data_IF_797198066311
#
_entry.id   IF_797198066311
#
_cell.length_a   1.000
_cell.length_b   1.000
_cell.length_c   1.000
_cell.angle_alpha   90.00
_cell.angle_beta   90.00
_cell.angle_gamma   90.00
#
_symmetry.space_group_name_H-M   'P 1'
#
loop_
_entity.id
_entity.type
_entity.pdbx_description
1 polymer ?
#
# COMPACT_ATOMS: atom_id res chain seq x y z
N UNK A 1 -11.13 0.82 3.75
CA UNK A 1 -11.55 0.03 4.80
C UNK A 1 -11.63 -1.50 4.19
N UNK A 2 -11.00 -1.97 5.08
CA UNK A 2 -10.21 -3.18 5.29
C UNK A 2 -10.74 -4.21 6.44
N UNK A 3 -12.05 -4.98 5.79
CA UNK A 3 -12.94 -6.08 6.66
C UNK A 3 -12.49 -7.19 6.83
N UNK A 4 -11.49 -7.58 7.70
CA UNK A 4 -10.83 -8.68 7.77
C UNK A 4 -12.33 -9.69 8.51
N UNK A 5 -13.31 -10.13 8.03
CA UNK A 5 -14.02 -11.34 8.71
C UNK A 5 -13.80 -12.29 8.70
N UNK A 6 -12.98 -12.38 10.02
CA UNK A 6 -12.43 -13.80 9.96
C UNK A 6 -13.13 -15.04 11.13
N UNK A 7 -13.79 -15.79 10.61
CA UNK A 7 -14.34 -17.03 11.29
C UNK A 7 -12.95 -17.80 12.07
N UNK A 8 -13.39 -18.35 13.64
CA UNK A 8 -12.33 -19.18 14.32
C UNK A 8 -12.17 -20.71 13.43
N UNK A 9 -11.14 -20.58 12.88
CA UNK A 9 -10.22 -21.58 12.38
C UNK A 9 -9.35 -22.31 13.57
N UNK A 10 -9.82 -23.32 14.57
CA UNK A 10 -8.48 -24.17 15.68
C UNK A 10 -7.93 -24.37 14.92
N UNK A 11 -5.91 -23.70 14.43
CA UNK A 11 -5.18 -23.96 14.11
C UNK A 11 -4.51 -24.56 15.63
N UNK A 12 -3.88 -25.89 15.58
CA UNK A 12 -3.38 -26.47 16.90
C UNK A 12 -2.27 -26.19 17.42
N UNK A 13 -1.19 -25.04 17.04
CA UNK A 13 0.20 -24.66 17.22
C UNK A 13 0.36 -22.99 17.40
N UNK A 14 0.51 -22.90 18.24
CA UNK A 14 0.26 -21.10 18.63
C UNK A 14 1.92 -20.55 17.78
N UNK A 15 1.56 -20.33 17.02
CA UNK A 15 2.18 -19.25 15.80
C UNK A 15 1.82 -18.86 14.86
N UNK A 16 0.72 -19.52 14.07
CA UNK A 16 -0.03 -19.28 12.33
C UNK A 16 -0.65 -17.98 12.94
N UNK A 17 -0.56 -17.43 11.81
CA UNK A 17 -0.95 -15.87 11.37
C UNK A 17 -2.08 -16.09 10.71
N UNK A 18 -3.14 -15.10 10.62
CA UNK A 18 -4.03 -14.63 9.43
C UNK A 18 -3.86 -13.44 8.62
N UNK A 19 -3.40 -13.57 7.37
CA UNK A 19 -3.04 -12.56 6.65
C UNK A 19 -4.46 -11.81 5.82
N UNK A 20 -4.44 -10.41 5.98
CA UNK A 20 -5.33 -9.86 5.42
C UNK A 20 -4.86 -9.70 3.93
N UNK A 21 -5.68 -9.29 3.13
CA UNK A 21 -5.77 -8.81 1.80
C UNK A 21 -4.61 -7.60 1.62
N UNK A 22 -3.66 -7.64 0.92
CA UNK A 22 -3.12 -6.67 0.29
C UNK A 22 -3.59 -5.16 0.16
N UNK A 23 -2.99 -3.76 0.82
CA UNK A 23 -3.76 -2.52 0.68
C UNK A 23 -2.41 -1.72 0.36
N UNK A 24 -2.70 -0.40 -0.38
CA UNK A 24 -2.49 0.49 -0.52
C UNK A 24 -2.20 1.72 0.21
N UNK A 25 -1.45 2.26 0.09
CA UNK A 25 -1.11 3.41 1.02
C UNK A 25 -0.08 4.08 0.75
N UNK A 26 -0.05 5.34 0.39
CA UNK A 26 1.38 6.44 0.49
C UNK A 26 2.10 5.67 -0.60
N UNK A 27 1.26 4.78 -1.85
CA UNK A 27 2.35 4.21 -2.93
C UNK A 27 2.96 3.08 -2.02
N UNK A 28 2.91 2.67 -0.90
CA UNK A 28 3.06 1.50 -0.74
C UNK A 28 2.56 0.14 -0.03
N UNK A 29 2.50 -1.01 -0.89
CA UNK A 29 1.38 -2.07 -0.43
C UNK A 29 1.81 -2.60 1.01
N UNK A 30 0.58 -3.25 2.27
CA UNK A 30 0.73 -3.37 2.93
C UNK A 30 -0.14 -4.47 3.49
N UNK A 31 0.24 -5.27 4.66
CA UNK A 31 -1.17 -6.38 4.86
C UNK A 31 -1.14 -6.24 6.46
N UNK A 32 -2.14 -6.72 7.01
CA UNK A 32 -2.24 -6.88 8.58
C UNK A 32 -2.28 -8.50 8.84
N UNK A 33 -1.17 -8.55 9.66
CA UNK A 33 -1.46 -9.99 10.61
C UNK A 33 -2.06 -10.14 11.58
N UNK A 34 -2.66 -10.79 11.69
CA UNK A 34 -3.47 -11.32 12.95
C UNK A 34 -3.19 -12.92 13.42
N UNK A 35 -2.84 -13.09 14.72
CA UNK A 35 -3.11 -13.97 15.82
C UNK A 35 -3.88 -14.16 16.67
N UNK A 36 -4.61 -14.92 16.33
CA UNK A 36 -6.24 -15.32 17.35
C UNK A 36 -5.39 -15.78 18.69
N UNK A 37 -4.34 -16.82 18.67
CA UNK A 37 -3.98 -17.50 19.83
C UNK A 37 -2.06 -17.18 20.54
N UNK A 38 -2.24 -15.66 20.14
CA UNK A 38 -0.81 -15.25 20.23
C UNK A 38 0.38 -15.38 19.07
N UNK A 39 1.23 -14.14 19.56
CA UNK A 39 2.45 -14.44 18.20
C UNK A 39 3.40 -15.14 18.99
N UNK A 40 3.65 -15.73 20.15
CA UNK A 40 4.30 -16.06 20.65
C UNK A 40 3.81 -16.92 22.40
N UNK A 41 4.91 -17.77 22.88
CA UNK A 41 4.60 -18.33 23.87
C UNK A 41 4.18 -17.75 25.28
N UNK A 42 4.46 -15.95 24.81
CA UNK A 42 4.74 -15.34 25.75
C UNK A 42 2.29 -14.69 25.99
N UNK A 43 2.31 -14.30 24.75
CA UNK A 43 0.89 -14.29 24.67
C UNK A 43 0.28 -15.49 24.36
N UNK A 44 -0.06 -16.24 24.64
CA UNK A 44 -1.19 -17.00 24.05
C UNK A 44 -2.99 -17.25 24.93
N UNK A 45 -3.03 -15.94 25.72
CA UNK A 45 -4.01 -15.67 25.95
C UNK A 45 -4.91 -14.41 25.65
N UNK A 46 -3.69 -14.14 24.40
CA UNK A 46 -3.86 -12.29 23.69
C UNK A 46 -4.00 -12.48 22.26
N UNK A 47 -4.62 -11.96 21.30
CA UNK A 47 -4.86 -11.79 20.36
C UNK A 47 -3.40 -10.67 19.86
N UNK A 48 -3.09 -11.06 18.76
CA UNK A 48 -1.98 -9.84 18.49
C UNK A 48 -2.09 -9.49 17.37
N UNK A 49 -1.94 -8.32 16.57
CA UNK A 49 -1.90 -8.09 15.79
C UNK A 49 -0.83 -6.77 15.20
N UNK A 50 -0.30 -7.13 13.84
CA UNK A 50 0.32 -6.30 13.20
C UNK A 50 0.33 -6.00 11.71
N UNK A 51 0.72 -4.60 11.73
CA UNK A 51 1.04 -4.00 10.53
C UNK A 51 2.48 -4.46 9.81
N UNK A 52 2.33 -4.82 8.31
CA UNK A 52 3.43 -5.43 8.01
C UNK A 52 3.80 -4.39 6.22
N UNK A 53 4.94 -4.10 6.08
CA UNK A 53 4.84 -3.31 4.94
C UNK A 53 5.19 -4.42 3.46
N UNK A 54 4.67 -4.50 2.54
CA UNK A 54 5.51 -5.41 1.11
C UNK A 54 6.76 -4.86 0.88
N UNK A 55 7.56 -5.59 0.73
CA UNK A 55 9.17 -4.73 0.13
C UNK A 55 9.54 -5.68 -0.98
N UNK A 56 8.28 -6.05 -1.86
CA UNK A 56 8.54 -5.91 -3.66
C UNK A 56 8.85 -4.99 -3.89
N UNK A 57 8.98 -3.67 -3.82
CA UNK A 57 9.47 -2.48 -4.29
C UNK A 57 10.03 -1.18 -3.54
N UNK A 58 10.70 -1.86 -2.23
CA UNK A 58 11.17 -0.76 -1.64
C UNK A 58 12.48 -1.48 -1.02
N UNK A 59 13.65 -0.11 -1.19
CA UNK A 59 15.05 -0.35 -0.41
C UNK A 59 15.24 0.55 0.73
N UNK A 60 14.22 1.85 0.68
CA UNK A 60 14.11 2.44 1.78
C UNK A 60 13.15 2.09 3.14
N UNK A 61 13.43 2.70 3.96
CA UNK A 61 12.76 3.24 5.12
C UNK A 61 11.19 3.68 4.83
N UNK A 62 10.49 3.04 5.50
CA UNK A 62 9.06 3.51 5.53
C UNK A 62 8.36 4.24 6.44
N UNK A 63 8.34 5.49 6.62
CA UNK A 63 7.84 6.41 7.65
C UNK A 63 6.30 6.11 8.22
N UNK A 64 5.82 5.17 9.10
CA UNK A 64 4.12 5.11 9.03
C UNK A 64 3.79 5.59 10.72
N UNK A 65 2.36 5.92 11.22
CA UNK A 65 2.15 6.02 12.32
C UNK A 65 1.14 4.76 11.84
N UNK A 66 0.31 3.76 12.84
CA UNK A 66 -0.69 3.84 12.83
C UNK A 66 -1.55 2.83 14.12
N UNK A 67 -2.69 3.01 13.87
CA UNK A 67 -3.41 2.70 14.79
C UNK A 67 -4.73 1.70 14.69
N UNK A 68 -5.19 0.63 15.72
CA UNK A 68 -6.06 -0.16 14.89
C UNK A 68 -6.62 -0.19 16.29
N UNK A 69 -8.18 -0.46 16.19
CA UNK A 69 -9.44 -0.28 16.63
C UNK A 69 -10.73 -1.38 16.44
N UNK A 70 -11.06 -1.97 17.64
CA UNK A 70 -12.20 -2.70 17.36
C UNK A 70 -13.62 -1.77 17.11
N UNK A 71 -14.72 -2.45 16.21
CA UNK A 71 -15.57 -1.81 15.81
C UNK A 71 -17.04 -1.74 17.00
N UNK A 72 -17.45 -0.91 17.51
CA UNK A 72 -18.29 -0.75 18.16
C UNK A 72 -19.97 -1.57 17.59
N UNK A 73 -21.26 -1.46 18.43
CA UNK A 73 -22.53 -1.90 17.84
C UNK A 73 -22.92 -1.23 16.48
N UNK A 74 -22.26 0.25 16.53
CA UNK A 74 -22.59 1.08 15.66
C UNK A 74 -21.33 1.35 14.52
N UNK A 75 -20.67 0.62 14.78
CA UNK A 75 -19.46 0.58 13.79
C UNK A 75 -18.48 1.56 13.67
N UNK A 76 -18.67 1.96 15.40
CA UNK A 76 -17.64 3.68 15.43
C UNK A 76 -16.44 2.39 16.53
N UNK A 77 -15.26 3.46 16.11
CA UNK A 77 -13.89 2.77 16.82
C UNK A 77 -14.43 2.90 18.64
N UNK A 78 -14.06 1.67 19.23
CA UNK A 78 -13.92 1.66 20.60
C UNK A 78 -12.62 1.72 21.20
N UNK A 79 -12.33 -0.19 21.83
CA UNK A 79 -11.26 -0.85 21.70
C UNK A 79 -9.57 0.01 20.92
N UNK A 80 -9.19 0.66 21.33
CA UNK A 80 -8.39 1.09 20.55
C UNK A 80 -6.90 1.26 21.04
N UNK A 81 -5.79 0.46 20.46
CA UNK A 81 -4.66 0.89 20.35
C UNK A 81 -3.51 1.22 19.32
N UNK A 82 -2.53 2.48 19.43
CA UNK A 82 -2.39 3.22 18.14
C UNK A 82 -0.69 3.86 18.70
N UNK A 83 0.38 3.56 17.87
CA UNK A 83 1.80 4.39 18.37
C UNK A 83 1.81 5.72 18.24
N UNK A 84 1.80 6.77 19.58
CA UNK A 84 2.09 7.74 19.79
C UNK A 84 3.72 8.40 18.60
N UNK A 85 4.23 7.55 18.29
CA UNK A 85 5.63 7.47 17.64
C UNK A 85 5.33 7.07 16.02
N UNK A 86 5.48 8.00 15.10
CA UNK A 86 6.62 7.49 13.83
C UNK A 86 7.30 6.38 13.91
N UNK A 87 6.77 5.27 13.35
CA UNK A 87 7.91 4.26 13.58
C UNK A 87 8.74 4.27 11.91
N UNK A 88 9.34 3.52 12.07
CA UNK A 88 10.27 2.64 10.07
C UNK A 88 9.84 1.38 10.38
N UNK A 89 9.87 1.35 8.97
CA UNK A 89 9.20 -0.19 8.19
C UNK A 89 10.05 -0.34 7.79
N UNK A 90 11.28 -1.65 7.55
CA UNK A 90 11.78 -1.97 7.02
C UNK A 90 12.16 -3.62 6.81
N UNK A 91 11.21 -4.12 6.05
CA UNK A 91 11.30 -5.43 5.78
C UNK A 91 10.85 -6.02 7.01
N UNK A 92 9.94 -5.34 8.38
CA UNK A 92 9.44 -5.62 9.21
C UNK A 92 7.90 -5.31 9.82
N UNK A 93 7.33 -6.09 10.54
CA UNK A 93 6.02 -5.75 11.14
C UNK A 93 6.27 -4.84 12.55
N UNK A 94 5.51 -4.03 13.02
CA UNK A 94 4.98 -3.96 13.90
C UNK A 94 3.50 -3.54 14.12
N UNK A 95 3.10 -3.52 15.52
CA UNK A 95 1.75 -3.66 16.57
C UNK A 95 2.27 -4.27 17.53
N UNK A 96 0.53 -4.86 18.38
CA UNK A 96 0.25 -5.16 19.74
C UNK A 96 0.24 -6.88 19.69
N UNK A 97 1.47 -6.95 20.72
CA UNK A 97 1.31 -8.60 21.76
C UNK A 97 0.55 -8.39 22.06
N UNK A 98 -0.01 -7.66 22.73
CA UNK A 98 -1.38 -8.00 22.95
C UNK A 98 -2.40 -6.60 22.98
N UNK A 99 -3.68 -7.18 21.57
CA UNK A 99 -4.00 -6.28 21.53
C UNK A 99 -5.59 -5.98 22.21
N UNK A 100 -6.15 -7.51 22.80
CA UNK A 100 -7.01 -7.55 23.31
C UNK A 100 -7.09 -9.14 23.90
N UNK A 101 -7.22 -9.25 25.70
CA UNK A 101 -7.12 -10.88 25.29
C UNK A 101 -8.35 -11.21 24.99
N UNK A 102 -8.29 -12.61 25.09
CA UNK A 102 -9.84 -13.42 24.02
C UNK A 102 -10.72 -13.68 25.07
N UNK A 103 -10.68 -13.45 26.51
CA UNK A 103 -11.63 -13.95 27.72
C UNK A 103 -12.40 -12.56 27.43
N UNK A 104 -11.64 -11.60 27.05
CA UNK A 104 -12.31 -10.20 26.97
C UNK A 104 -12.90 -9.82 26.03
N UNK A 105 -12.61 -10.28 24.99
CA UNK A 105 -13.03 -9.93 23.22
C UNK A 105 -14.13 -10.73 23.65
N UNK A 106 -13.99 -11.98 23.96
CA UNK A 106 -15.32 -12.99 24.72
C UNK A 106 -17.01 -12.45 25.21
N UNK A 107 -16.17 -11.72 26.10
CA UNK A 107 -17.59 -11.00 26.99
C UNK A 107 -17.68 -9.65 26.50
N UNK A 108 -16.87 -8.93 25.43
CA UNK A 108 -17.23 -8.06 25.06
C UNK A 108 -18.72 -7.56 24.03
N UNK A 109 -18.84 -6.48 24.07
CA UNK A 109 -19.87 -5.93 22.83
C UNK A 109 -19.59 -5.87 21.15
N UNK A 110 -18.08 -6.34 21.37
CA UNK A 110 -17.69 -5.74 19.67
C UNK A 110 -17.80 -7.75 18.92
N UNK A 111 -17.38 -8.66 19.38
CA UNK A 111 -17.95 -10.02 19.28
C UNK A 111 -19.18 -10.05 18.92
N UNK A 112 -19.80 -10.43 17.82
CA UNK A 112 -21.35 -10.99 17.01
C UNK A 112 -21.25 -11.70 15.86
N UNK A 113 -21.88 -12.58 16.54
CA UNK A 113 -22.37 -14.09 15.61
C UNK A 113 -20.89 -14.87 14.81
N UNK A 114 -20.46 -14.74 16.23
CA UNK A 114 -18.49 -14.96 16.12
C UNK A 114 -17.57 -14.42 15.21
N UNK A 115 -17.83 -13.03 15.33
CA UNK A 115 -17.43 -12.18 14.54
C UNK A 115 -17.07 -11.05 14.34
N UNK A 116 -15.82 -10.02 14.67
CA UNK A 116 -15.76 -8.88 15.22
C UNK A 116 -14.86 -8.26 13.77
N UNK A 117 -14.85 -6.70 14.19
CA UNK A 117 -14.02 -5.71 13.37
C UNK A 117 -13.28 -4.84 13.13
N UNK A 118 -11.78 -5.13 12.68
CA UNK A 118 -10.56 -4.27 13.24
C UNK A 118 -10.76 -2.92 12.24
N UNK A 119 -10.60 -1.93 12.72
CA UNK A 119 -10.49 -0.96 11.83
C UNK A 119 -8.93 -0.86 11.80
N UNK A 120 -7.85 -0.60 10.91
CA UNK A 120 -6.58 0.16 10.74
C UNK A 120 -6.78 1.16 10.31
N UNK A 121 -6.34 2.81 11.17
CA UNK A 121 -6.19 4.08 10.54
C UNK A 121 -4.67 3.71 10.33
N UNK A 122 -4.22 4.46 8.98
CA UNK A 122 -2.65 4.21 8.48
C UNK A 122 -2.42 5.57 8.22
N UNK A 123 -1.20 6.18 8.67
CA UNK A 123 -0.69 7.19 7.96
C UNK A 123 0.82 7.07 7.68
N UNK A 124 0.86 7.06 5.91
CA UNK A 124 2.30 7.05 5.67
C UNK A 124 3.03 8.47 5.48
N UNK A 125 4.03 8.83 5.70
CA UNK A 125 4.97 9.93 6.11
C UNK A 125 5.71 10.38 4.97
N UNK A 126 5.99 11.55 4.08
CA UNK A 126 7.18 11.35 3.44
C UNK A 126 8.15 11.73 4.07
N UNK A 127 9.49 11.30 3.23
CA UNK A 127 10.79 11.61 3.51
C UNK A 127 11.39 12.62 3.68
N UNK A 128 11.78 12.80 4.86
CA UNK A 128 12.29 14.57 5.14
C UNK A 128 13.02 15.68 4.16
N UNK A 129 13.98 14.73 2.71
CA UNK A 129 14.55 14.95 1.68
C UNK A 129 13.46 15.07 0.53
N UNK A 130 12.96 14.40 0.61
CA UNK A 130 11.39 14.94 -0.45
C UNK A 130 10.32 16.01 0.20
N UNK A 131 10.40 16.22 0.92
CA UNK A 131 9.68 17.14 1.84
C UNK A 131 10.45 18.35 1.75
N UNK A 132 11.87 18.42 1.95
CA UNK A 132 13.00 19.58 1.32
C UNK A 132 12.40 19.91 0.29
N UNK A 133 12.51 18.81 -0.95
CA UNK A 133 12.20 19.29 -2.31
C UNK A 133 10.97 19.88 -2.46
N UNK A 134 10.18 19.44 -2.32
CA UNK A 134 8.69 19.74 -2.02
C UNK A 134 8.21 21.54 -1.83
N UNK A 135 9.29 21.82 -0.54
CA UNK A 135 9.19 23.17 0.03
C UNK A 135 10.32 23.82 -1.09
N UNK A 136 11.06 23.80 -1.31
CA UNK A 136 12.51 23.94 -2.08
C UNK A 136 11.32 24.59 -3.52
N UNK A 137 10.91 23.78 -4.07
CA UNK A 137 10.03 23.81 -5.33
C UNK A 137 8.98 24.88 -5.20
N UNK A 138 8.03 24.87 -3.84
CA UNK A 138 6.93 25.81 -3.32
C UNK A 138 7.77 27.50 -2.95
N UNK A 139 9.14 27.63 -2.96
CA UNK A 139 9.48 28.77 -2.91
C UNK A 139 10.71 29.41 -3.99
N UNK A 140 10.82 28.75 -4.66
CA UNK A 140 11.70 28.47 -5.86
C UNK A 140 11.23 28.66 -7.16
N UNK A 141 10.21 28.01 -7.88
CA UNK A 141 9.48 27.61 -8.57
C UNK A 141 9.85 26.54 -9.32
N UNK A 142 11.20 25.96 -8.95
CA UNK A 142 12.22 24.84 -9.50
C UNK A 142 12.46 23.74 -8.50
N UNK A 143 13.07 22.84 -9.33
CA UNK A 143 13.12 21.50 -8.88
C UNK A 143 14.93 21.28 -8.66
N UNK A 144 15.13 21.08 -7.19
CA UNK A 144 16.26 20.78 -6.82
C UNK A 144 17.39 19.56 -7.79
N UNK A 145 18.29 20.04 -8.29
CA UNK A 145 19.54 19.65 -9.04
C UNK A 145 20.11 18.23 -8.17
N UNK A 146 19.12 17.20 -8.81
CA UNK A 146 19.88 15.91 -8.24
C UNK A 146 20.44 14.85 -9.47
N UNK A 147 20.76 13.60 -8.66
CA UNK A 147 21.12 12.69 -9.54
C UNK A 147 20.18 12.11 -9.68
N UNK A 148 20.10 11.53 -10.85
CA UNK A 148 19.21 10.51 -11.76
C UNK A 148 18.35 9.74 -10.81
N UNK A 149 19.11 8.81 -9.97
CA UNK A 149 18.68 7.76 -9.12
C UNK A 149 17.60 8.45 -8.13
N UNK A 150 18.56 9.52 -7.50
CA UNK A 150 17.84 10.24 -6.43
C UNK A 150 16.31 10.85 -6.79
N UNK A 151 16.23 10.83 -7.55
CA UNK A 151 15.72 12.10 -8.91
C UNK A 151 14.47 11.02 -8.61
N UNK A 152 14.41 9.66 -9.31
CA UNK A 152 13.65 8.37 -9.47
C UNK A 152 13.02 8.30 -8.17
N UNK A 153 13.44 8.29 -7.20
CA UNK A 153 13.15 7.81 -6.21
C UNK A 153 12.09 8.99 -5.51
N UNK A 154 12.66 10.15 -5.68
CA UNK A 154 11.72 11.46 -4.97
C UNK A 154 10.83 12.06 -5.58
N UNK A 155 10.58 11.72 -6.64
CA UNK A 155 9.45 11.91 -8.21
C UNK A 155 8.32 11.60 -7.56
N UNK A 156 7.83 10.46 -7.54
CA UNK A 156 6.56 9.62 -6.75
C UNK A 156 6.20 10.59 -5.77
N UNK A 157 6.93 10.42 -4.65
CA UNK A 157 6.28 11.22 -3.75
C UNK A 157 6.12 12.76 -3.88
N UNK A 158 6.60 13.24 -4.64
CA UNK A 158 6.61 14.81 -5.05
C UNK A 158 5.47 15.21 -5.95
N UNK A 159 5.09 13.91 -6.88
CA UNK A 159 3.97 14.13 -7.33
C UNK A 159 2.49 13.72 -6.36
N UNK A 160 2.80 12.94 -5.70
CA UNK A 160 1.42 12.49 -4.85
C UNK A 160 1.62 13.90 -3.69
N UNK A 161 2.29 14.28 -3.16
CA UNK A 161 2.44 15.59 -2.63
C UNK A 161 1.79 16.65 -3.53
N UNK A 162 2.20 17.09 -4.62
CA UNK A 162 1.69 17.47 -5.35
C UNK A 162 0.21 18.01 -5.57
N UNK A 163 0.10 16.39 -5.70
CA UNK A 163 -1.63 16.09 -6.08
C UNK A 163 -2.16 16.12 -4.90
N UNK A 164 -1.90 16.31 -3.48
CA UNK A 164 -2.59 16.20 -2.56
C UNK A 164 -2.95 17.79 -1.93
N UNK A 165 -1.14 18.59 -2.03
CA UNK A 165 -1.68 19.97 -1.60
C UNK A 165 -2.05 20.78 -3.00
N UNK A 166 -2.60 20.13 -4.30
CA UNK A 166 -3.26 20.66 -4.95
C UNK A 166 -2.42 22.22 -5.95
N UNK A 167 -1.06 21.95 -6.30
CA UNK A 167 -0.15 22.16 -6.78
C UNK A 167 0.56 21.70 -8.45
N UNK A 168 -0.98 22.34 -8.96
CA UNK A 168 -0.96 21.71 -10.36
C UNK A 168 0.43 21.43 -11.10
N UNK A 169 0.95 22.90 -11.21
CA UNK A 169 2.24 22.65 -11.85
C UNK A 169 3.19 22.17 -11.12
N UNK A 170 3.80 21.63 -10.09
CA UNK A 170 4.30 20.48 -9.87
C UNK A 170 4.53 19.32 -9.96
N UNK A 171 3.09 18.88 -10.16
CA UNK A 171 2.18 17.80 -10.27
C UNK A 171 2.54 18.01 -11.84
N UNK A 172 2.42 18.31 -13.00
CA UNK A 172 2.58 18.36 -14.02
C UNK A 172 3.76 18.21 -14.57
N UNK A 173 5.20 18.95 -14.02
CA UNK A 173 6.27 18.74 -13.96
C UNK A 173 7.06 17.32 -13.66
N UNK A 174 6.27 16.69 -12.61
CA UNK A 174 6.72 15.56 -12.26
C UNK A 174 6.14 14.35 -12.97
N UNK A 175 5.09 14.79 -13.42
CA UNK A 175 4.27 13.83 -14.76
C UNK A 175 5.12 13.50 -16.03
N UNK A 176 5.57 14.59 -16.34
CA UNK A 176 6.82 14.75 -17.61
C UNK A 176 7.91 13.82 -17.43
N UNK A 177 8.35 13.85 -16.08
CA UNK A 177 9.93 13.43 -15.68
C UNK A 177 9.32 12.24 -15.69
N UNK A 178 8.49 11.15 -14.84
CA UNK A 178 8.00 10.50 -14.70
C UNK A 178 7.88 9.25 -15.99
N UNK A 179 7.27 10.00 -17.15
CA UNK A 179 7.38 9.56 -18.23
C UNK A 179 8.33 9.16 -19.12
N UNK A 180 9.58 9.64 -19.02
CA UNK A 180 10.65 9.89 -19.35
C UNK A 180 11.28 7.88 -18.82
N UNK A 181 11.10 7.92 -17.63
CA UNK A 181 11.20 5.91 -16.82
C UNK A 181 10.48 5.31 -17.06
N UNK A 182 8.82 5.09 -17.62
CA UNK A 182 8.08 4.55 -18.23
C UNK A 182 9.62 3.53 -19.28
N UNK A 183 9.04 1.82 -18.89
CA UNK A 183 9.74 1.06 -19.40
C UNK A 183 8.60 -0.39 -18.88
N UNK A 184 9.72 -1.63 -19.99
CA UNK A 184 9.18 -3.09 -19.34
C UNK A 184 9.06 -3.10 -18.04
N UNK A 185 9.89 -2.79 -16.88
CA UNK A 185 10.41 -2.87 -15.90
C UNK A 185 8.90 -1.94 -14.98
N UNK A 186 8.87 -0.46 -15.15
CA UNK A 186 8.75 -0.06 -14.57
C UNK A 186 6.94 0.52 -14.97
N UNK A 187 6.52 0.22 -16.39
CA UNK A 187 5.34 0.71 -16.78
C UNK A 187 3.98 0.05 -15.35
N UNK A 188 3.99 -0.99 -15.19
CA UNK A 188 3.12 -1.48 -14.17
C UNK A 188 2.80 -0.82 -12.72
N UNK A 189 4.40 -0.57 -12.37
CA UNK A 189 4.24 0.55 -10.88
C UNK A 189 3.81 2.00 -11.69
N UNK A 190 4.40 2.48 -12.66
CA UNK A 190 3.66 3.98 -12.79
C UNK A 190 2.15 4.02 -12.97
N UNK A 191 1.96 2.84 -13.97
CA UNK A 191 0.24 3.25 -14.03
C UNK A 191 -0.43 2.75 -12.60
N UNK A 192 0.04 2.00 -11.99
CA UNK A 192 -0.77 1.96 -10.62
C UNK A 192 -0.71 3.37 -9.91
N UNK A 193 0.57 3.77 -10.43
CA UNK A 193 0.83 5.46 -9.31
C UNK A 193 -0.06 6.54 -9.93
N UNK A 194 0.05 6.44 -11.55
CA UNK A 194 -0.71 7.31 -12.52
C UNK A 194 -2.56 7.00 -11.54
N UNK A 195 -2.86 6.23 -12.10
CA UNK A 195 -4.32 6.03 -11.39
C UNK A 195 -4.70 6.35 -10.12
N UNK A 196 -3.68 6.23 -8.94
CA UNK A 196 -3.67 5.87 -7.42
C UNK A 196 -3.62 8.03 -7.11
N UNK A 197 -2.88 8.52 -8.39
CA UNK A 197 -2.53 9.54 -7.76
C UNK A 197 -3.26 10.80 -9.19
N UNK A 198 -4.14 10.19 -10.40
CA UNK A 198 -4.94 11.07 -11.05
C UNK A 198 -3.62 11.57 -11.97
N UNK A 199 -2.91 11.06 -12.46
CA UNK A 199 -1.83 11.41 -13.40
C UNK A 199 -1.63 11.23 -14.78
N UNK A 200 -3.32 11.73 -15.50
CA UNK A 200 -3.49 11.31 -16.70
C UNK A 200 -2.41 11.05 -17.95
N UNK A 201 -1.49 12.36 -17.63
CA UNK A 201 -0.32 12.12 -18.66
C UNK A 201 0.49 11.03 -18.60
N UNK A 202 0.74 10.81 -17.18
CA UNK A 202 1.21 9.22 -17.07
C UNK A 202 0.90 8.29 -17.37
N UNK A 203 -0.42 8.15 -16.67
CA UNK A 203 -1.69 7.22 -17.45
C UNK A 203 -1.14 6.87 -19.00
N UNK A 204 -1.86 7.97 -20.05
CA UNK A 204 -1.76 7.50 -20.99
C UNK A 204 -0.25 7.40 -21.70
N UNK A 205 0.88 7.80 -21.29
CA UNK A 205 2.29 7.15 -21.62
C UNK A 205 2.67 6.08 -21.55
N UNK A 206 1.75 5.50 -19.86
CA UNK A 206 2.13 4.02 -19.56
C UNK A 206 1.32 3.07 -20.60
N UNK A 207 -0.54 3.12 -20.99
CA UNK A 207 -0.94 2.68 -21.81
C UNK A 207 -0.58 2.89 -22.81
N UNK A 208 -0.28 3.84 -23.89
CA UNK A 208 0.25 3.90 -25.36
C UNK A 208 1.82 2.62 -25.21
N UNK A 209 2.34 2.55 -23.78
CA UNK A 209 3.91 1.60 -24.15
C UNK A 209 2.72 0.18 -23.89
N UNK A 210 1.68 -0.53 -23.24
CA UNK A 210 1.62 -1.74 -23.50
C UNK A 210 0.35 -2.00 -24.64
N UNK A 211 0.11 -0.55 -25.67
CA UNK A 211 -0.82 -1.10 -26.84
C UNK A 211 0.39 -1.72 -27.54
N UNK A 212 1.90 -1.89 -27.60
CA UNK A 212 2.87 -2.62 -27.96
C UNK A 212 2.06 -4.23 -27.90
N UNK A 213 1.85 -5.14 -28.22
CA UNK A 213 1.87 -6.69 -28.25
C UNK A 213 2.81 -6.99 -27.73
N UNK A 214 4.10 -6.52 -28.37
CA UNK A 214 5.77 -6.97 -27.93
C UNK A 214 5.98 -6.89 -27.01
N UNK A 215 5.88 -5.64 -26.33
CA UNK A 215 5.93 -4.97 -24.62
C UNK A 215 5.05 -5.14 -23.77
N UNK A 216 3.72 -5.57 -24.28
CA UNK A 216 2.94 -6.25 -23.31
C UNK A 216 3.05 -7.46 -23.07
N UNK A 217 3.38 -8.79 -23.92
CA UNK A 217 3.70 -9.82 -23.65
C UNK A 217 5.21 -9.90 -22.92
N UNK A 218 6.05 -8.98 -22.87
CA UNK A 218 7.68 -9.04 -22.04
C UNK A 218 6.39 -9.34 -20.65
N UNK A 219 6.45 -7.93 -20.46
CA UNK A 219 5.35 -7.12 -18.85
C UNK A 219 4.54 -8.51 -18.82
N UNK A 220 3.51 -9.12 -19.10
CA UNK A 220 3.06 -10.15 -18.60
C UNK A 220 3.91 -11.48 -18.02
N UNK A 221 4.95 -11.61 -18.91
CA UNK A 221 6.08 -12.79 -18.43
C UNK A 221 6.67 -12.06 -17.54
N UNK A 222 6.83 -10.75 -17.27
CA UNK A 222 7.78 -11.03 -15.95
C UNK A 222 6.84 -10.49 -14.82
N UNK A 223 5.68 -9.95 -14.85
CA UNK A 223 5.11 -10.39 -13.63
C UNK A 223 3.17 -10.91 -13.78
N UNK A 224 3.77 -11.47 -14.69
CA UNK A 224 2.49 -12.59 -14.09
C UNK A 224 0.95 -11.75 -14.64
N UNK A 225 0.14 -12.64 -15.39
CA UNK A 225 -1.14 -11.97 -15.76
C UNK A 225 -2.14 -11.94 -14.14
N UNK A 226 -2.02 -12.57 -13.13
CA UNK A 226 -2.53 -11.77 -12.31
C UNK A 226 -2.35 -10.97 -11.21
N UNK A 227 -0.97 -10.59 -11.43
CA UNK A 227 -0.72 -9.49 -10.82
C UNK A 227 -1.31 -8.32 -11.68
N UNK A 228 -1.35 -8.38 -13.05
CA UNK A 228 -1.79 -6.96 -13.60
C UNK A 228 -3.38 -7.22 -13.33
N UNK A 229 -3.88 -8.52 -13.54
CA UNK A 229 -5.35 -8.41 -13.31
C UNK A 229 -5.93 -7.94 -11.64
N UNK A 230 -5.27 -8.11 -10.65
CA UNK A 230 -5.54 -7.92 -9.06
C UNK A 230 -5.19 -6.43 -9.27
N UNK A 231 -4.63 -5.88 -9.82
CA UNK A 231 -3.46 -4.59 -10.26
C UNK A 231 -4.96 -2.98 -10.67
N UNK A 232 -4.97 -3.88 -11.83
CA UNK A 232 -6.71 -3.35 -12.71
C UNK A 232 -7.07 -4.06 -13.24
N UNK A 233 -8.49 -4.35 -12.26
CA UNK A 233 -9.56 -4.69 -13.09
C UNK A 233 -10.49 -4.55 -14.60
N UNK A 234 -10.45 -2.64 -14.59
CA UNK A 234 -11.03 -2.58 -15.73
C UNK A 234 -10.14 -2.71 -16.60
N UNK A 235 -8.76 -1.89 -16.55
CA UNK A 235 -7.81 -2.04 -18.08
C UNK A 235 -7.27 -3.45 -18.10
N UNK A 236 -7.60 -4.63 -17.37
CA UNK A 236 -7.43 -6.19 -17.53
C UNK A 236 -8.22 -6.68 -18.99
N UNK A 237 -9.11 -6.19 -18.77
CA UNK A 237 -10.53 -6.62 -19.61
C UNK A 237 -10.12 -6.50 -21.10
N UNK A 238 -9.48 -4.99 -21.68
CA UNK A 238 -8.84 -4.61 -22.76
C UNK A 238 -7.71 -4.99 -23.09
N UNK A 239 -7.08 -4.92 -21.84
CA UNK A 239 -5.49 -5.68 -22.37
C UNK A 239 -5.93 -7.05 -22.96
N UNK A 240 -6.40 -7.74 -22.22
CA UNK A 240 -6.48 -9.53 -22.84
C UNK A 240 -6.92 -9.27 -23.86
N UNK A 241 -8.25 -8.23 -24.28
CA UNK A 241 -8.93 -8.44 -25.59
C UNK A 241 -7.66 -8.51 -26.98
N UNK A 242 -6.55 -7.35 -26.53
CA UNK A 242 -5.47 -7.14 -27.57
C UNK A 242 -4.65 -8.38 -27.17
N UNK A 243 -4.26 -8.98 -26.24
CA UNK A 243 -3.57 -10.35 -26.49
C UNK A 243 -4.02 -11.47 -27.26
N UNK A 244 -5.26 -11.72 -27.29
CA UNK A 244 -6.15 -12.61 -27.63
C UNK A 244 -6.29 -12.16 -29.42
N UNK A 245 -5.82 -10.90 -29.93
CA UNK A 245 -6.26 -10.98 -31.42
C UNK A 245 -5.26 -10.74 -32.18
N UNK A 246 -3.37 -11.33 -31.98
CA UNK A 246 -2.70 -10.80 -32.05
C UNK A 246 -2.07 -12.70 -32.46
N UNK A 247 -1.93 -13.28 -33.95
CA UNK A 247 -1.09 -13.97 -34.29
C UNK A 247 0.32 -14.63 -33.81
N UNK A 248 0.43 -15.58 -33.04
CA UNK A 248 2.03 -15.64 -32.63
C UNK A 248 3.13 -15.52 -33.92
#
# INVERSE_FOLDING_TARGET
MATPASRKRSTPNGTDDIKSQSFRVGGHNWCIRFYPNGCNSDNTDCICIFLQLDNSTVEKEVKAQLKFSLLDRSGRPSHSQGSNVVRNFCNNSWGFRCFIKMDQLEKSEYLRDDCFTIMCELTVFMQAHDFESLLYYIYTDSLREMKGEEMVAMLPDLAAAANRYKIERLKLVCEHKLCEYVNGRTVVAMLAFAEEHHCSGLKEKCLRFLDDPIKLREVVKAEGLENLSKSYPTIFSDLIGKLVTTPA
#
